data_IF_605538191770
#
_entry.id   IF_605538191770
#
_cell.length_a   1.000
_cell.length_b   1.000
_cell.length_c   1.000
_cell.angle_alpha   90.00
_cell.angle_beta   90.00
_cell.angle_gamma   90.00
#
_symmetry.space_group_name_H-M   'P 1'
#
loop_
_entity.id
_entity.type
_entity.pdbx_description
1 polymer ?
#
# COMPACT_ATOMS: atom_id res chain seq x y z
N UNK A 1 -10.25 10.29 -14.60
CA UNK A 1 -8.90 9.89 -14.22
C UNK A 1 -9.32 8.91 -13.61
N UNK A 2 -8.25 8.15 -13.85
CA UNK A 2 -7.54 6.64 -13.11
C UNK A 2 -6.46 6.67 -12.37
N UNK A 3 -6.33 6.38 -10.57
CA UNK A 3 -5.27 7.35 -10.43
C UNK A 3 -5.01 5.95 -9.25
N UNK A 4 -3.47 5.81 -9.56
CA UNK A 4 -3.13 4.55 -8.34
C UNK A 4 -1.62 5.39 -7.65
N UNK A 5 -2.04 5.13 -6.21
CA UNK A 5 -0.93 5.47 -5.52
C UNK A 5 -0.71 4.29 -4.80
N UNK A 6 0.56 4.55 -5.09
CA UNK A 6 1.56 2.99 -5.06
C UNK A 6 2.44 3.46 -3.99
N UNK A 7 2.22 2.94 -3.00
CA UNK A 7 3.04 3.16 -1.29
C UNK A 7 3.30 1.83 -0.76
N UNK A 8 4.19 1.66 0.25
CA UNK A 8 4.57 0.61 1.10
C UNK A 8 3.31 0.56 2.43
N UNK A 9 3.21 2.00 2.50
CA UNK A 9 2.78 2.41 3.93
C UNK A 9 1.78 2.92 3.83
N UNK A 10 0.10 2.56 4.95
CA UNK A 10 -1.36 3.03 4.57
C UNK A 10 -1.47 3.06 5.78
N UNK A 11 -2.85 3.67 6.01
CA UNK A 11 -3.74 3.36 7.03
C UNK A 11 -4.38 1.90 7.05
N UNK A 12 -4.41 0.99 8.08
CA UNK A 12 -4.09 1.47 9.52
C UNK A 12 -2.62 1.65 10.06
N UNK A 13 -1.74 1.49 9.16
CA UNK A 13 -0.42 2.31 9.98
C UNK A 13 -0.37 3.73 10.27
N UNK A 14 0.22 3.83 11.56
CA UNK A 14 0.01 5.16 11.81
C UNK A 14 1.14 5.82 11.50
N UNK A 15 1.79 7.09 11.06
CA UNK A 15 2.91 7.65 10.39
C UNK A 15 2.26 8.91 9.70
N UNK A 16 3.50 10.09 9.49
CA UNK A 16 3.78 11.08 8.78
C UNK A 16 2.85 10.79 6.90
N UNK A 17 3.82 9.92 6.25
CA UNK A 17 3.25 9.27 4.97
C UNK A 17 2.02 8.46 4.83
N UNK A 18 1.75 7.54 5.64
CA UNK A 18 0.46 6.81 5.60
C UNK A 18 -0.68 7.91 5.89
N UNK A 19 -0.90 9.26 6.53
CA UNK A 19 -1.77 9.88 6.58
C UNK A 19 -1.51 10.92 5.26
N UNK A 20 -0.42 11.52 4.86
CA UNK A 20 -0.46 12.43 4.05
C UNK A 20 -1.46 11.52 2.77
N UNK A 21 -0.68 10.33 2.47
CA UNK A 21 -1.60 9.66 1.18
C UNK A 21 -2.82 8.93 1.35
N UNK A 22 -3.21 9.01 2.90
CA UNK A 22 -4.38 8.88 3.12
C UNK A 22 -5.40 10.20 2.49
N UNK A 23 -4.99 11.53 3.46
CA UNK A 23 -5.84 12.68 2.49
C UNK A 23 -5.42 13.02 1.09
N UNK A 24 -4.77 12.57 0.45
CA UNK A 24 -4.38 12.95 -0.86
C UNK A 24 -5.18 11.88 -1.98
N UNK A 25 -5.38 10.86 -1.30
CA UNK A 25 -6.12 9.83 -1.90
C UNK A 25 -7.77 10.33 -1.88
N UNK A 26 -8.04 11.01 -0.82
CA UNK A 26 -9.23 11.41 -0.26
C UNK A 26 -9.56 12.58 -1.11
N UNK A 27 -8.55 13.47 -1.17
CA UNK A 27 -8.81 14.69 -2.00
C UNK A 27 -8.87 14.97 -3.42
N UNK A 28 -8.09 13.53 -3.87
CA UNK A 28 -8.14 12.70 -5.36
C UNK A 28 -9.78 12.23 -5.58
N UNK A 29 -10.38 11.47 -4.75
CA UNK A 29 -11.71 11.08 -4.77
C UNK A 29 -12.43 11.96 -4.35
N UNK A 30 -12.58 12.92 -3.72
CA UNK A 30 -13.78 14.30 -3.93
C UNK A 30 -13.40 14.88 -5.43
N UNK A 31 -12.18 15.20 -5.64
CA UNK A 31 -12.50 15.94 -7.32
C UNK A 31 -12.88 14.86 -7.79
N UNK A 32 -13.36 14.00 -7.99
CA UNK A 32 -14.37 13.33 -8.63
C UNK A 32 -12.69 12.07 -9.63
N UNK A 33 -12.34 12.19 -8.97
CA UNK A 33 -10.87 10.78 -9.84
C UNK A 33 -11.30 9.53 -9.44
N UNK A 34 -10.99 8.22 -9.60
CA UNK A 34 -10.78 6.89 -9.44
C UNK A 34 -9.85 6.67 -8.98
N UNK A 35 -10.07 6.29 -7.47
CA UNK A 35 -8.44 6.60 -6.88
C UNK A 35 -8.09 4.78 -5.99
N UNK A 36 -7.14 4.38 -6.73
CA UNK A 36 -6.84 3.26 -5.85
C UNK A 36 -5.48 2.89 -5.32
N UNK A 37 -5.35 2.71 -3.96
CA UNK A 37 -3.97 2.61 -3.15
C UNK A 37 -3.53 0.95 -3.60
N UNK A 38 -2.66 1.04 -4.21
CA UNK A 38 -1.74 -0.21 -3.52
C UNK A 38 -0.61 0.13 -3.09
N UNK A 39 -1.11 -0.81 -1.82
CA UNK A 39 -0.36 -0.97 -0.94
C UNK A 39 -0.07 -2.19 -0.14
N UNK A 40 0.97 -2.36 0.88
CA UNK A 40 1.16 -3.69 1.32
C UNK A 40 0.22 -3.81 2.72
N UNK A 41 0.17 -4.86 2.85
CA UNK A 41 -0.61 -5.31 4.43
C UNK A 41 0.06 -4.84 5.32
N UNK A 42 -0.85 -4.57 6.35
CA UNK A 42 -0.04 -3.39 7.42
C UNK A 42 0.62 -4.27 8.53
N UNK A 43 2.07 -4.00 8.43
CA UNK A 43 3.05 -4.49 9.48
C UNK A 43 3.93 -3.95 10.43
N UNK A 44 3.93 -2.24 10.01
CA UNK A 44 4.66 -1.89 10.71
C UNK A 44 4.13 -0.97 12.06
N UNK A 45 4.47 -0.65 13.26
CA UNK A 45 5.55 -1.01 13.45
C UNK A 45 6.03 -1.90 14.33
N UNK A 46 4.57 -3.33 13.75
CA UNK A 46 4.90 -4.71 14.79
C UNK A 46 5.59 -5.75 14.11
N UNK A 47 5.95 -5.77 13.26
CA UNK A 47 6.69 -6.11 12.46
C UNK A 47 5.82 -7.88 11.87
N UNK A 48 4.40 -7.99 12.05
CA UNK A 48 3.61 -8.60 11.96
C UNK A 48 2.52 -8.26 11.34
N UNK A 49 1.54 -8.85 10.63
CA UNK A 49 0.14 -8.17 10.10
C UNK A 49 -0.85 -8.12 11.64
N UNK A 50 -0.96 -6.63 11.17
CA UNK A 50 -2.39 -6.18 12.18
C UNK A 50 -3.10 -7.39 12.04
N UNK A 51 -3.68 -6.95 13.29
CA UNK A 51 -5.19 -7.67 14.05
C UNK A 51 -6.23 -7.73 12.57
N UNK A 52 -6.79 -8.89 12.05
CA UNK A 52 -8.15 -8.88 11.06
C UNK A 52 -7.07 -8.95 9.43
N UNK A 53 -5.46 -8.58 9.72
CA UNK A 53 -5.02 -8.57 8.13
C UNK A 53 -4.62 -9.77 8.04
N UNK A 54 -4.80 -10.79 7.06
CA UNK A 54 -3.85 -11.70 6.37
C UNK A 54 -4.16 -12.12 4.66
N UNK A 55 -3.76 -13.21 4.77
CA UNK A 55 -3.42 -13.98 3.04
C UNK A 55 -2.63 -12.77 2.24
N UNK A 56 -2.40 -13.18 0.48
CA UNK A 56 -1.74 -12.86 -0.40
C UNK A 56 -1.96 -11.20 -0.87
N UNK A 57 -3.22 -11.43 -0.91
CA UNK A 57 -4.21 -9.92 -1.78
C UNK A 57 -5.51 -9.70 -0.41
N UNK A 58 -5.63 -8.14 0.15
CA UNK A 58 -6.82 -7.77 0.28
C UNK A 58 -7.20 -7.01 -0.52
N UNK A 59 -8.73 -6.38 -1.03
CA UNK A 59 -9.51 -5.53 -0.94
C UNK A 59 -10.48 -4.54 0.11
N UNK A 60 -9.74 -3.20 -0.30
CA UNK A 60 -11.02 -2.66 0.71
C UNK A 60 -11.10 -1.29 0.12
N UNK A 61 -12.36 -0.79 0.96
CA UNK A 61 -12.67 0.42 0.08
C UNK A 61 -12.79 1.59 1.66
N UNK A 62 -12.32 2.35 1.38
CA UNK A 62 -12.01 3.72 2.15
C UNK A 62 -12.65 4.92 1.70
N UNK A 63 -13.82 5.32 2.37
CA UNK A 63 -14.10 6.75 2.08
C UNK A 63 -13.95 7.09 0.40
N UNK A 64 -14.75 6.30 -0.43
CA UNK A 64 -14.95 6.71 -1.77
C UNK A 64 -13.38 6.42 -2.65
N UNK A 65 -12.48 5.59 -2.12
CA UNK A 65 -11.15 5.38 -2.90
C UNK A 65 -11.17 3.61 -2.80
N UNK A 66 -10.58 2.86 -3.55
CA UNK A 66 -10.04 1.96 -3.73
C UNK A 66 -8.89 1.50 -3.03
N UNK A 67 -8.49 0.31 -1.86
CA UNK A 67 -7.39 -0.19 -1.35
C UNK A 67 -7.27 -1.58 -1.66
N UNK A 68 -6.22 -1.43 -2.33
CA UNK A 68 -5.19 -2.88 -2.38
C UNK A 68 -4.58 -3.13 -2.20
N UNK A 69 -4.29 -4.34 -0.96
CA UNK A 69 -3.31 -4.98 -0.10
C UNK A 69 -2.62 -5.49 -1.17
N UNK A 70 -1.30 -5.81 -0.95
CA UNK A 70 -0.75 -7.15 -1.27
C UNK A 70 0.09 -8.02 -0.05
N UNK A 71 1.06 -9.01 -0.43
CA UNK A 71 1.44 -9.29 0.49
C UNK A 71 2.87 -8.46 0.41
N UNK A 72 3.58 -8.60 1.91
CA UNK A 72 4.89 -8.09 2.48
C UNK A 72 5.30 -9.06 3.27
N UNK A 73 6.52 -9.82 3.89
CA UNK A 73 7.15 -10.01 4.60
C UNK A 73 8.10 -9.21 5.85
N UNK A 74 6.65 -9.62 6.90
CA UNK A 74 7.18 -8.52 7.98
C UNK A 74 8.18 -8.89 8.98
N UNK A 75 8.63 -7.21 9.20
CA UNK A 75 9.88 -7.86 9.85
C UNK A 75 10.04 -6.52 10.64
N UNK A 76 10.62 -6.84 12.12
CA UNK A 76 11.10 -5.36 12.82
C UNK A 76 12.64 -5.52 12.53
N UNK A 77 13.32 -6.43 11.93
CA UNK A 77 14.41 -6.80 12.17
C UNK A 77 15.37 -5.39 11.59
N UNK A 78 15.98 -5.05 12.01
CA UNK A 78 17.06 -4.06 11.69
C UNK A 78 18.45 -4.39 10.61
N UNK A 79 18.27 -5.64 10.43
CA UNK A 79 19.44 -6.17 9.79
C UNK A 79 19.19 -6.53 7.95
N UNK A 80 20.29 -5.91 7.48
CA UNK A 80 19.94 -5.63 5.94
C UNK A 80 19.27 -6.34 5.33
N UNK A 81 19.61 -7.86 5.24
CA UNK A 81 18.72 -8.47 4.51
C UNK A 81 17.50 -9.13 4.78
N UNK A 82 17.35 -9.08 6.45
CA UNK A 82 15.67 -9.62 6.49
C UNK A 82 14.67 -7.69 6.01
N UNK A 83 15.57 -6.68 6.04
CA UNK A 83 14.97 -5.60 5.63
C UNK A 83 14.66 -5.24 4.39
N UNK A 84 15.86 -6.07 3.21
CA UNK A 84 15.78 -5.96 1.97
C UNK A 84 14.76 -7.18 1.48
N UNK A 85 14.52 -8.19 1.97
CA UNK A 85 13.35 -9.13 1.89
C UNK A 85 12.12 -8.78 2.26
N UNK A 86 12.32 -7.62 3.14
CA UNK A 86 10.89 -6.76 3.47
C UNK A 86 10.52 -5.98 2.13
N UNK A 87 11.22 -5.04 2.00
CA UNK A 87 11.08 -4.27 0.42
C UNK A 87 10.97 -5.04 -0.79
N UNK A 88 11.61 -6.02 -1.10
CA UNK A 88 11.43 -7.11 -2.44
C UNK A 88 10.02 -7.42 -2.47
N UNK A 89 9.74 -7.88 -0.72
CA UNK A 89 8.33 -8.91 -1.02
C UNK A 89 7.51 -8.13 -1.91
N UNK A 90 7.22 -7.04 -1.31
CA UNK A 90 6.31 -5.97 -1.92
C UNK A 90 6.43 -5.62 -2.75
N UNK A 91 7.63 -5.16 -3.80
CA UNK A 91 8.10 -5.01 -4.70
C UNK A 91 6.97 -5.70 -5.67
N UNK A 92 7.73 -7.48 -5.39
CA UNK A 92 7.32 -8.60 -6.28
C UNK A 92 5.87 -8.58 -6.13
N UNK A 93 5.38 -8.77 -4.87
CA UNK A 93 4.01 -8.94 -4.74
C UNK A 93 2.86 -8.06 -5.27
N UNK A 94 3.31 -6.42 -5.31
CA UNK A 94 2.90 -4.87 -5.66
C UNK A 94 2.50 -5.35 -7.37
N UNK A 95 3.94 -6.04 -8.09
CA UNK A 95 3.52 -6.25 -9.26
C UNK A 95 2.91 -7.27 -9.99
N UNK A 96 3.20 -8.56 -9.29
CA UNK A 96 2.56 -9.81 -9.74
C UNK A 96 1.04 -10.22 -9.26
N UNK A 97 0.77 -9.58 -8.03
CA UNK A 97 -0.36 -9.34 -7.46
C UNK A 97 -1.27 -8.11 -7.91
N UNK A 98 -1.01 -7.01 -7.77
CA UNK A 98 -1.56 -5.68 -7.48
C UNK A 98 -1.44 -5.82 -9.16
N UNK A 99 -0.77 -5.81 -9.87
CA UNK A 99 -1.10 -5.48 -11.64
C UNK A 99 -2.13 -6.26 -12.01
N UNK A 100 -2.39 -7.60 -11.41
CA UNK A 100 -3.41 -8.54 -12.04
C UNK A 100 -5.28 -7.62 -11.33
N UNK A 101 -4.73 -6.89 -10.73
CA UNK A 101 -6.06 -6.80 -9.86
C UNK A 101 -6.30 -4.85 -10.02
N UNK A 102 -5.26 -4.23 -10.46
CA UNK A 102 -5.33 -2.97 -10.94
C UNK A 102 -5.87 -2.85 -12.55
N UNK A 103 -7.12 -1.60 -12.84
CA UNK A 103 -7.27 -1.18 -13.98
C UNK A 103 -6.55 -0.70 -14.35
N UNK A 104 -6.97 -0.75 -15.54
CA UNK A 104 -5.50 0.19 -16.56
C UNK A 104 -5.23 1.75 -16.09
N UNK A 105 -4.21 2.10 -15.43
CA UNK A 105 -4.50 3.52 -14.85
C UNK A 105 -3.89 4.32 -15.86
N UNK A 106 -4.27 5.96 -15.84
CA UNK A 106 -3.94 6.82 -16.32
C UNK A 106 -2.64 7.20 -16.25
N UNK A 107 -2.74 7.17 -14.77
CA UNK A 107 -1.46 8.04 -14.13
C UNK A 107 -1.13 6.65 -12.40
N UNK A 108 0.32 7.01 -12.77
CA UNK A 108 0.86 6.34 -11.33
C UNK A 108 1.81 7.15 -10.30
N UNK A 109 1.00 7.16 -9.14
CA UNK A 109 1.77 7.94 -8.12
C UNK A 109 2.79 7.25 -7.46
N UNK A 110 3.96 7.03 -7.46
CA UNK A 110 5.05 6.27 -6.38
C UNK A 110 5.69 6.75 -5.78
N UNK A 111 5.19 6.61 -3.51
CA UNK A 111 5.96 7.42 -2.96
C UNK A 111 7.58 6.26 -3.01
N UNK A 112 8.71 6.62 -2.86
CA UNK A 112 9.77 6.25 -2.44
C UNK A 112 10.87 7.61 -2.49
N UNK A 113 11.55 7.34 -1.07
CA UNK A 113 11.85 6.10 -0.17
C UNK A 113 10.88 5.08 0.23
N UNK A 114 10.86 3.83 0.40
CA UNK A 114 9.99 3.79 1.68
C UNK A 114 10.74 3.99 2.75
N UNK A 115 10.15 4.80 4.18
CA UNK A 115 10.54 5.51 5.46
C UNK A 115 11.06 4.13 6.20
#
# INVERSE_FOLDING_TARGET
>A
MKIVIHTQYFPPEIGAAPNRLSALAHGLADAGHQVTVLTAMPNYPMGRYFPGYSGLVRRENHNGHGVIRTFIYPTQNAGMIKRLLCYFSFVFSSVALGGHFLDEPDYILTESPPL
#
